data_IF_246858609140
#
_entry.id   IF_246858609140
#
_cell.length_a   1.000
_cell.length_b   1.000
_cell.length_c   1.000
_cell.angle_alpha   90.00
_cell.angle_beta   90.00
_cell.angle_gamma   90.00
#
_symmetry.space_group_name_H-M   'P 1'
#
loop_
_entity.id
_entity.type
_entity.pdbx_description
1 polymer ?
#
# COMPACT_ATOMS: atom_id res chain seq x y z
N UNK A 1 8.64 35.68 -74.39
CA UNK A 1 10.08 35.82 -73.83
C UNK A 1 11.02 35.68 -72.79
N UNK A 2 10.76 35.22 -72.53
CA UNK A 2 11.82 34.18 -71.19
C UNK A 2 12.64 35.26 -70.98
N UNK A 3 13.24 35.29 -69.79
CA UNK A 3 14.52 34.69 -68.96
C UNK A 3 14.82 34.37 -67.73
N UNK A 4 14.76 33.28 -67.64
CA UNK A 4 14.96 32.64 -66.07
C UNK A 4 16.24 32.73 -65.06
N UNK A 5 16.26 33.30 -64.02
CA UNK A 5 17.31 33.58 -63.52
C UNK A 5 17.75 32.91 -62.51
N UNK A 6 18.48 31.85 -62.22
CA UNK A 6 18.67 31.23 -61.12
C UNK A 6 19.50 31.65 -59.75
N UNK A 7 19.64 31.49 -58.29
CA UNK A 7 20.39 32.15 -57.91
C UNK A 7 21.46 30.70 -57.20
N UNK A 8 22.60 31.70 -57.37
CA UNK A 8 24.07 30.23 -56.41
C UNK A 8 23.93 30.28 -55.08
N UNK A 9 24.69 29.62 -54.52
CA UNK A 9 25.17 29.54 -53.38
C UNK A 9 24.52 29.34 -52.18
N UNK A 10 24.50 27.74 -51.50
CA UNK A 10 24.35 27.48 -50.47
C UNK A 10 25.77 28.00 -49.62
N UNK A 11 26.06 28.50 -49.00
CA UNK A 11 26.99 28.17 -48.04
C UNK A 11 27.12 27.15 -46.29
N UNK A 12 27.85 26.28 -46.48
CA UNK A 12 28.06 24.88 -45.34
C UNK A 12 27.82 25.95 -43.82
N UNK A 13 26.67 25.05 -43.12
CA UNK A 13 26.72 25.04 -41.95
C UNK A 13 27.95 24.70 -41.16
N UNK A 14 28.13 25.84 -39.69
CA UNK A 14 29.33 25.24 -39.25
C UNK A 14 28.74 23.93 -37.96
N UNK A 15 30.06 23.77 -38.00
CA UNK A 15 30.02 21.79 -37.58
C UNK A 15 29.63 22.08 -35.83
N UNK A 16 28.59 21.67 -35.34
CA UNK A 16 28.59 20.95 -33.62
C UNK A 16 30.19 20.90 -32.65
N UNK A 17 29.88 21.20 -31.81
CA UNK A 17 31.29 20.48 -31.01
C UNK A 17 30.55 19.23 -30.40
N UNK A 18 31.51 18.09 -30.51
CA UNK A 18 31.09 16.94 -30.17
C UNK A 18 31.07 17.07 -28.38
N UNK A 19 29.95 16.34 -27.95
CA UNK A 19 29.97 16.21 -26.50
C UNK A 19 30.30 15.03 -26.29
N UNK A 20 31.41 15.05 -25.07
CA UNK A 20 31.96 13.75 -24.53
C UNK A 20 30.74 13.13 -23.72
N UNK A 21 30.35 11.57 -24.17
CA UNK A 21 29.63 10.73 -23.25
C UNK A 21 29.41 10.81 -21.64
N UNK A 22 28.21 11.32 -21.37
CA UNK A 22 27.95 10.65 -20.29
C UNK A 22 27.54 9.12 -20.46
N UNK A 23 28.04 8.16 -19.84
CA UNK A 23 27.89 6.97 -19.32
C UNK A 23 26.76 6.81 -18.53
N UNK A 24 25.23 6.78 -18.85
CA UNK A 24 23.89 5.95 -18.76
C UNK A 24 23.96 4.61 -17.71
N UNK A 25 23.69 4.36 -16.56
CA UNK A 25 23.79 3.06 -16.23
C UNK A 25 22.96 2.01 -16.98
N UNK A 26 23.80 1.43 -17.73
CA UNK A 26 23.35 0.15 -18.01
C UNK A 26 22.70 -0.78 -17.23
N UNK A 27 21.33 -1.13 -17.52
CA UNK A 27 20.31 -1.99 -17.31
C UNK A 27 21.54 -3.50 -17.59
N UNK A 28 21.93 -4.05 -16.71
CA UNK A 28 22.62 -5.36 -17.41
C UNK A 28 21.15 -6.75 -16.64
N UNK A 29 20.44 -7.38 -18.19
CA UNK A 29 19.96 -7.94 -17.83
C UNK A 29 20.47 -9.26 -16.81
N UNK A 30 19.22 -10.61 -17.05
CA UNK A 30 19.49 -11.37 -16.46
C UNK A 30 20.81 -12.47 -16.93
N UNK A 31 21.01 -13.07 -16.07
CA UNK A 31 22.29 -14.19 -16.70
C UNK A 31 22.88 -14.53 -15.37
N UNK A 32 22.41 -15.92 -15.29
CA UNK A 32 23.45 -17.14 -14.13
C UNK A 32 24.02 -16.34 -13.21
N UNK A 33 23.81 -16.96 -11.50
CA UNK A 33 24.75 -16.67 -10.62
C UNK A 33 23.86 -17.77 -9.61
N UNK A 34 23.54 -18.47 -10.00
CA UNK A 34 22.71 -19.70 -9.02
C UNK A 34 23.69 -20.52 -8.12
N UNK A 35 24.47 -20.26 -7.15
CA UNK A 35 24.89 -20.70 -6.19
C UNK A 35 25.72 -20.07 -5.11
N UNK A 36 26.07 -18.94 -5.13
CA UNK A 36 26.99 -18.04 -4.13
C UNK A 36 25.80 -17.41 -3.13
N UNK A 37 24.49 -17.23 -3.49
CA UNK A 37 23.74 -16.70 -3.10
C UNK A 37 23.11 -17.37 -1.68
N UNK A 38 23.11 -18.45 -1.75
CA UNK A 38 22.49 -19.31 -0.38
C UNK A 38 22.91 -18.63 1.15
N UNK A 39 24.23 -18.55 0.75
CA UNK A 39 25.07 -18.21 2.19
C UNK A 39 24.95 -16.82 2.88
N UNK A 40 25.00 -16.00 1.71
CA UNK A 40 24.60 -14.15 1.96
C UNK A 40 22.83 -14.02 1.96
N UNK A 41 22.20 -14.53 1.24
CA UNK A 41 20.61 -14.46 1.69
C UNK A 41 20.20 -15.17 2.79
N UNK A 42 20.80 -15.96 3.53
CA UNK A 42 20.33 -16.45 4.88
C UNK A 42 21.10 -15.63 5.69
N UNK A 43 22.22 -15.39 5.71
CA UNK A 43 23.12 -14.50 6.68
C UNK A 43 22.07 -12.82 6.92
N UNK A 44 21.63 -12.31 5.67
CA UNK A 44 20.88 -10.89 5.33
C UNK A 44 19.69 -11.10 6.00
N UNK A 45 18.95 -12.28 5.60
CA UNK A 45 17.53 -12.95 6.57
C UNK A 45 17.80 -12.67 7.91
N UNK A 46 19.04 -13.40 8.39
CA UNK A 46 19.22 -13.36 9.97
C UNK A 46 19.20 -12.11 10.64
N UNK A 47 19.76 -11.19 9.70
CA UNK A 47 20.08 -9.85 10.49
C UNK A 47 18.65 -9.12 10.04
N UNK A 48 17.76 -9.31 9.40
CA UNK A 48 16.78 -8.31 9.10
C UNK A 48 15.65 -9.15 10.71
N UNK A 49 15.39 -10.37 10.46
CA UNK A 49 14.71 -10.96 11.54
C UNK A 49 15.38 -10.30 12.98
N UNK A 50 16.53 -9.87 13.38
CA UNK A 50 17.54 -9.36 14.69
C UNK A 50 17.11 -8.27 14.70
N UNK A 51 17.01 -7.17 13.62
CA UNK A 51 17.08 -6.03 13.30
C UNK A 51 15.06 -5.39 13.72
N UNK A 52 14.33 -6.50 13.26
CA UNK A 52 12.90 -6.36 13.24
C UNK A 52 12.73 -6.67 14.96
N UNK A 53 13.26 -7.86 15.26
CA UNK A 53 12.96 -8.80 17.11
C UNK A 53 13.67 -7.50 17.52
N UNK A 54 14.71 -6.86 17.49
CA UNK A 54 15.35 -5.69 18.29
C UNK A 54 14.19 -4.82 18.18
N UNK A 55 13.65 -3.94 17.28
CA UNK A 55 13.05 -2.71 17.09
C UNK A 55 11.71 -3.26 17.75
N UNK A 56 10.97 -4.59 17.23
CA UNK A 56 9.45 -4.85 18.17
C UNK A 56 9.83 -4.88 19.71
N UNK A 57 11.21 -5.30 19.99
CA UNK A 57 11.50 -5.58 21.62
C UNK A 57 11.26 -3.94 22.18
N UNK A 58 11.99 -3.13 22.06
CA UNK A 58 12.26 -1.70 22.27
C UNK A 58 10.68 -1.64 22.53
N UNK A 59 9.95 -1.53 21.98
CA UNK A 59 8.83 -1.16 21.67
C UNK A 59 7.57 -2.01 22.54
N UNK A 60 7.66 -3.39 22.60
CA UNK A 60 7.40 -4.18 23.63
C UNK A 60 7.74 -4.53 24.25
N UNK A 61 7.58 -4.46 25.70
CA UNK A 61 8.52 -5.11 26.60
C UNK A 61 7.81 -6.48 26.98
N UNK A 62 6.27 -6.80 26.74
CA UNK A 62 6.08 -7.83 26.97
C UNK A 62 6.28 -9.15 25.60
N UNK A 63 6.90 -9.32 24.47
CA UNK A 63 7.19 -9.54 23.66
C UNK A 63 7.99 -10.43 24.12
N UNK A 64 9.14 -10.92 24.58
CA UNK A 64 9.49 -11.67 25.01
C UNK A 64 9.39 -12.85 25.99
N UNK A 65 8.70 -12.63 27.44
CA UNK A 65 7.69 -13.39 28.27
C UNK A 65 7.03 -14.00 27.14
N UNK A 66 6.17 -13.35 26.32
CA UNK A 66 4.67 -13.86 25.52
C UNK A 66 5.54 -15.21 24.72
N UNK A 67 6.66 -14.83 23.80
CA UNK A 67 7.02 -15.69 23.06
C UNK A 67 7.83 -16.55 23.54
N UNK A 68 8.34 -16.87 25.05
CA UNK A 68 8.60 -17.53 25.83
C UNK A 68 7.63 -18.68 26.27
N UNK A 69 6.71 -18.16 26.95
CA UNK A 69 5.52 -18.79 27.31
C UNK A 69 4.37 -19.52 26.20
N UNK A 70 4.76 -19.22 24.51
CA UNK A 70 4.14 -19.29 24.02
C UNK A 70 5.14 -20.62 22.70
N UNK A 71 6.20 -20.54 23.34
CA UNK A 71 6.83 -22.24 22.73
C UNK A 71 7.25 -22.83 23.96
N UNK A 72 7.08 -22.62 25.16
CA UNK A 72 6.90 -23.75 26.39
C UNK A 72 5.79 -24.26 26.52
N UNK A 73 4.67 -23.59 26.49
CA UNK A 73 3.37 -23.81 26.68
C UNK A 73 2.89 -25.37 26.11
N UNK A 74 3.08 -25.35 24.67
CA UNK A 74 3.31 -26.81 23.54
C UNK A 74 3.92 -27.39 23.71
N UNK A 75 5.29 -26.94 24.11
CA UNK A 75 6.21 -27.98 24.00
C UNK A 75 6.16 -28.60 25.29
N UNK A 76 6.04 -28.33 26.85
CA UNK A 76 5.65 -29.15 27.94
C UNK A 76 4.83 -29.75 27.75
N UNK A 77 3.06 -29.46 26.96
CA UNK A 77 2.16 -30.19 26.74
C UNK A 77 2.36 -31.51 26.12
N UNK A 78 3.04 -31.32 24.75
CA UNK A 78 3.44 -32.34 24.25
C UNK A 78 4.57 -33.50 24.42
N UNK A 79 5.80 -32.73 25.49
CA UNK A 79 6.75 -33.84 26.19
C UNK A 79 6.04 -34.68 26.90
N UNK A 80 4.49 -34.23 28.10
CA UNK A 80 4.43 -34.64 29.27
C UNK A 80 3.37 -36.18 28.28
N UNK A 81 3.10 -35.47 27.23
CA UNK A 81 2.05 -36.70 26.35
C UNK A 81 2.86 -37.41 26.01
N UNK A 82 4.37 -37.12 25.21
CA UNK A 82 5.43 -37.89 24.69
C UNK A 82 5.83 -39.44 25.97
N UNK A 83 5.26 -38.64 27.20
CA UNK A 83 6.15 -39.86 28.52
C UNK A 83 4.89 -40.33 28.68
N UNK A 84 3.76 -39.87 28.61
CA UNK A 84 2.81 -41.10 29.07
C UNK A 84 2.48 -42.06 27.87
N UNK A 85 2.31 -42.03 26.69
CA UNK A 85 2.11 -42.66 25.32
C UNK A 85 3.30 -43.10 24.64
N UNK A 86 4.73 -43.03 24.76
CA UNK A 86 5.63 -43.67 24.59
C UNK A 86 6.91 -43.35 25.02
N UNK A 87 8.12 -43.30 23.89
CA UNK A 87 9.26 -43.04 24.24
C UNK A 87 9.62 -41.63 23.70
N UNK A 88 9.97 -40.97 24.94
CA UNK A 88 9.96 -39.40 24.81
C UNK A 88 10.75 -38.78 24.03
N UNK A 89 11.85 -39.74 23.44
CA UNK A 89 13.18 -39.47 22.54
C UNK A 89 12.23 -38.74 21.08
N UNK A 90 11.28 -39.78 21.17
CA UNK A 90 10.46 -39.70 19.33
C UNK A 90 9.49 -38.35 19.33
N UNK A 91 8.93 -37.96 20.30
CA UNK A 91 8.32 -36.82 20.97
C UNK A 91 9.08 -35.62 20.79
N UNK A 92 10.17 -35.83 21.69
CA UNK A 92 10.69 -34.43 21.77
C UNK A 92 10.94 -33.32 20.69
N UNK A 93 11.13 -33.99 19.35
CA UNK A 93 11.66 -33.07 17.86
C UNK A 93 9.94 -32.61 17.85
N UNK A 94 9.27 -33.21 17.76
CA UNK A 94 8.16 -32.83 17.49
C UNK A 94 7.17 -32.09 18.65
N UNK A 95 7.83 -31.73 19.63
CA UNK A 95 7.38 -30.56 20.95
C UNK A 95 8.05 -29.44 20.43
N UNK A 96 9.70 -29.59 19.72
CA UNK A 96 10.87 -28.20 19.74
C UNK A 96 9.54 -27.68 18.61
N UNK A 97 9.53 -28.56 17.25
CA UNK A 97 8.54 -27.70 16.02
C UNK A 97 7.69 -27.13 16.57
N UNK A 98 6.72 -27.64 16.98
CA UNK A 98 5.61 -26.83 17.58
C UNK A 98 5.38 -25.78 18.51
N UNK A 99 6.80 -26.01 19.67
CA UNK A 99 6.99 -24.74 20.17
C UNK A 99 7.51 -23.59 19.50
N UNK A 100 8.33 -24.14 18.51
CA UNK A 100 8.81 -23.00 17.34
C UNK A 100 7.67 -22.33 16.82
N UNK A 101 6.77 -23.36 16.33
CA UNK A 101 5.58 -22.65 14.81
C UNK A 101 5.30 -21.78 15.88
N UNK A 102 4.44 -22.01 17.35
CA UNK A 102 3.69 -21.14 17.73
C UNK A 102 4.16 -20.00 17.77
N UNK A 103 5.77 -19.75 18.38
CA UNK A 103 6.49 -18.75 18.92
C UNK A 103 6.51 -17.86 17.63
N UNK A 104 6.76 -18.51 16.56
CA UNK A 104 6.87 -17.52 15.28
C UNK A 104 5.46 -17.53 14.90
N UNK A 105 4.52 -18.09 14.89
CA UNK A 105 3.19 -17.37 14.34
C UNK A 105 2.76 -16.22 15.55
N UNK A 106 3.15 -16.19 17.16
CA UNK A 106 2.79 -15.29 17.98
C UNK A 106 3.87 -14.04 17.56
N UNK A 107 5.18 -14.01 17.23
CA UNK A 107 6.05 -12.91 16.59
C UNK A 107 5.30 -12.24 15.92
N UNK A 108 4.99 -13.30 14.22
CA UNK A 108 4.48 -12.28 13.12
C UNK A 108 2.80 -11.52 13.56
N UNK A 109 2.26 -12.13 14.33
CA UNK A 109 1.28 -11.40 14.52
C UNK A 109 1.75 -10.12 15.28
N UNK A 110 2.52 -10.60 16.45
CA UNK A 110 2.87 -8.99 17.50
C UNK A 110 3.89 -7.90 16.12
N UNK A 111 4.51 -8.04 15.41
CA UNK A 111 4.70 -7.10 14.60
C UNK A 111 4.38 -6.97 13.39
N UNK A 112 3.07 -7.23 12.95
CA UNK A 112 2.31 -7.12 12.14
C UNK A 112 0.93 -5.86 13.04
N UNK A 113 1.08 -6.53 14.14
CA UNK A 113 -0.07 -5.52 15.25
C UNK A 113 1.03 -3.85 15.58
N UNK A 114 2.36 -3.91 15.40
CA UNK A 114 2.98 -3.12 16.12
C UNK A 114 3.30 -1.78 14.88
N UNK A 115 3.55 -2.53 13.69
CA UNK A 115 3.49 -2.12 12.41
C UNK A 115 2.03 -1.16 11.69
N UNK A 116 1.38 -1.67 12.51
CA UNK A 116 0.04 -1.24 12.08
C UNK A 116 -0.22 0.01 13.44
N UNK A 117 -0.21 -0.48 14.33
CA UNK A 117 -0.43 0.99 15.13
C UNK A 117 0.61 2.22 15.01
N UNK A 118 1.67 2.23 14.44
CA UNK A 118 2.44 3.35 13.80
C UNK A 118 1.61 3.53 12.56
N UNK A 119 1.15 3.48 11.85
CA UNK A 119 0.02 3.79 10.68
C UNK A 119 -1.12 4.46 11.68
N UNK A 120 -1.37 4.18 12.62
CA UNK A 120 -2.82 4.58 12.70
C UNK A 120 -2.62 5.57 13.29
N UNK A 121 -3.82 6.34 12.53
CA UNK A 121 -3.89 8.20 12.66
C UNK A 121 -2.73 8.84 11.92
N UNK A 122 -2.48 8.44 10.73
CA UNK A 122 -1.59 8.82 9.82
C UNK A 122 -2.55 8.82 8.63
N UNK A 123 -2.85 9.99 8.18
CA UNK A 123 -3.49 9.74 6.83
C UNK A 123 -2.75 9.36 5.33
N UNK A 124 -3.67 8.47 4.82
CA UNK A 124 -3.66 7.71 3.72
C UNK A 124 -3.17 6.41 4.08
N UNK A 125 -3.06 5.74 5.34
CA UNK A 125 -2.72 4.42 5.61
C UNK A 125 -3.82 3.52 5.43
N UNK A 126 -4.71 4.24 5.13
CA UNK A 126 -6.22 2.77 4.56
C UNK A 126 -5.66 2.40 3.34
N UNK A 127 -5.51 3.65 2.50
CA UNK A 127 -5.06 3.90 0.91
C UNK A 127 -3.73 2.60 0.99
N UNK A 128 -2.78 3.05 1.57
CA UNK A 128 -1.57 2.52 1.38
C UNK A 128 -2.03 0.73 1.42
N UNK A 129 -3.00 0.19 2.33
CA UNK A 129 -3.52 -1.33 2.76
C UNK A 129 -3.88 -1.51 1.63
N UNK A 130 -4.76 -0.91 0.97
CA UNK A 130 -5.77 -1.50 -0.01
C UNK A 130 -4.82 -1.59 -1.23
N UNK A 131 -4.04 -0.71 -1.38
CA UNK A 131 -2.99 -1.16 -2.82
C UNK A 131 -2.42 -1.90 -2.94
N UNK A 132 -1.55 -2.45 -1.48
CA UNK A 132 -0.85 -3.47 -1.58
C UNK A 132 -1.72 -4.77 -1.82
N UNK A 133 -3.53 -4.36 -1.54
CA UNK A 133 -4.30 -5.82 -1.18
C UNK A 133 -4.19 -6.66 -2.84
N UNK A 134 -4.12 -7.89 -2.90
CA UNK A 134 -4.00 -8.95 -3.80
C UNK A 134 -5.78 -8.43 -4.39
N UNK A 135 -6.11 -8.74 -5.96
CA UNK A 135 -7.28 -8.63 -6.20
C UNK A 135 -7.83 -7.28 -7.25
N UNK A 136 -9.28 -7.27 -7.80
CA UNK A 136 -9.66 -6.40 -8.59
C UNK A 136 -10.08 -5.15 -7.81
N UNK A 137 -9.16 -4.54 -6.97
CA UNK A 137 -9.42 -3.30 -6.31
C UNK A 137 -8.45 -2.08 -7.07
N UNK A 138 -9.58 -1.24 -7.10
CA UNK A 138 -9.11 0.13 -7.75
C UNK A 138 -9.40 1.22 -7.13
N UNK A 139 -8.55 1.79 -6.51
CA UNK A 139 -7.84 2.96 -5.39
C UNK A 139 -8.06 4.06 -6.05
N UNK A 140 -9.10 5.09 -5.55
CA UNK A 140 -9.01 6.48 -5.90
C UNK A 140 -8.67 7.34 -4.51
N UNK A 141 -7.16 7.48 -3.71
CA UNK A 141 -6.87 7.93 -2.99
C UNK A 141 -7.29 9.25 -2.68
N UNK A 142 -7.77 9.90 -1.05
CA UNK A 142 -7.93 11.58 -1.03
C UNK A 142 -8.84 11.80 -2.11
N UNK A 143 -10.04 10.95 -2.26
CA UNK A 143 -10.70 11.80 -3.10
C UNK A 143 -11.76 13.47 -2.46
N UNK A 144 -11.67 13.28 -0.73
CA UNK A 144 -12.28 14.36 -0.30
C UNK A 144 -10.88 14.50 0.52
N UNK A 145 -10.46 15.71 0.87
CA UNK A 145 -9.33 15.92 2.38
C UNK A 145 -10.12 17.08 3.12
N UNK A 146 -10.35 17.36 4.75
CA UNK A 146 -10.31 18.22 5.00
C UNK A 146 -8.97 19.00 5.61
N UNK A 147 -9.48 19.98 6.45
CA UNK A 147 -8.34 21.02 7.22
C UNK A 147 -7.56 20.37 8.42
N UNK A 148 -8.51 19.17 8.87
CA UNK A 148 -7.99 18.71 10.05
C UNK A 148 -7.06 17.17 9.38
N UNK A 149 -6.99 17.18 8.09
CA UNK A 149 -6.51 16.12 7.58
C UNK A 149 -7.00 14.16 7.49
N UNK A 150 -8.39 14.52 8.29
CA UNK A 150 -9.04 13.80 7.58
C UNK A 150 -9.23 13.25 6.15
N UNK A 151 -8.65 12.33 5.87
CA UNK A 151 -9.18 11.46 4.59
C UNK A 151 -10.02 10.79 3.77
N UNK A 152 -10.86 10.48 2.83
CA UNK A 152 -11.79 10.01 2.46
C UNK A 152 -11.03 9.23 1.00
N UNK A 153 -11.37 7.68 1.21
CA UNK A 153 -10.59 7.35 -0.23
C UNK A 153 -11.97 6.36 -1.04
N UNK A 154 -11.60 6.44 -1.85
CA UNK A 154 -12.64 5.67 -2.83
C UNK A 154 -12.19 4.32 -2.90
N UNK A 155 -12.50 3.14 -3.21
CA UNK A 155 -12.23 2.05 -3.84
C UNK A 155 -13.35 1.12 -4.38
N UNK A 156 -13.18 0.86 -5.41
CA UNK A 156 -13.97 0.31 -6.85
C UNK A 156 -13.67 -1.39 -6.20
N UNK A 157 -14.26 -2.13 -6.20
CA UNK A 157 -14.18 -3.61 -6.31
C UNK A 157 -15.66 -4.53 -6.78
N UNK A 158 -15.17 -6.13 -6.64
CA UNK A 158 -16.27 -7.20 -6.97
C UNK A 158 -17.32 -6.49 -5.90
N UNK A 159 -16.98 -6.53 -4.49
CA UNK A 159 -17.76 -5.77 -3.46
C UNK A 159 -18.94 -5.06 -3.99
N UNK A 160 -18.75 -4.18 -4.91
CA UNK A 160 -19.31 -2.51 -5.20
C UNK A 160 -18.30 -1.35 -4.97
N UNK A 161 -18.45 -0.41 -4.90
CA UNK A 161 -18.23 0.54 -4.27
C UNK A 161 -17.86 1.10 -2.93
N UNK A 162 -16.59 1.03 -2.20
CA UNK A 162 -16.44 1.01 -0.76
C UNK A 162 -15.89 2.40 -0.24
N UNK A 163 -16.53 3.06 0.30
CA UNK A 163 -15.85 4.38 0.64
C UNK A 163 -14.82 4.41 1.81
N UNK A 164 -13.78 4.66 1.99
CA UNK A 164 -12.95 4.11 3.08
C UNK A 164 -12.80 5.66 4.04
N UNK A 165 -13.28 6.25 4.97
CA UNK A 165 -12.82 7.81 5.69
C UNK A 165 -11.29 7.40 6.87
N UNK A 166 -10.52 7.97 6.47
CA UNK A 166 -9.54 8.12 7.83
C UNK A 166 -9.71 9.62 8.53
N UNK A 167 -9.55 9.36 9.87
CA UNK A 167 -9.65 10.76 11.20
C UNK A 167 -10.31 10.41 11.82
N UNK A 168 -10.41 11.67 13.04
CA UNK A 168 -10.80 11.55 14.21
C UNK A 168 -12.07 11.84 14.30
N UNK A 169 -13.53 11.48 14.65
CA UNK A 169 -14.56 12.38 15.21
C UNK A 169 -15.24 12.47 13.55
N UNK A 170 -16.24 13.72 14.08
CA UNK A 170 -17.66 14.21 13.06
C UNK A 170 -16.93 14.75 11.96
N UNK A 171 -15.76 14.98 11.71
CA UNK A 171 -15.14 15.61 10.21
C UNK A 171 -14.73 14.22 9.40
N UNK A 172 -14.56 13.60 9.45
CA UNK A 172 -14.49 12.17 8.63
C UNK A 172 -15.35 11.74 8.32
N UNK A 173 -16.77 11.78 8.95
CA UNK A 173 -18.07 11.16 8.68
C UNK A 173 -19.07 12.25 8.05
N UNK A 174 -18.66 13.09 8.20
CA UNK A 174 -19.26 14.66 7.42
C UNK A 174 -18.65 14.39 5.65
N UNK A 175 -17.45 14.35 5.84
CA UNK A 175 -17.07 13.79 4.94
C UNK A 175 -17.25 12.57 3.95
N UNK A 176 -17.62 11.83 4.59
CA UNK A 176 -18.02 10.42 3.87
C UNK A 176 -19.19 10.26 3.48
N UNK A 177 -20.28 11.44 4.16
CA UNK A 177 -21.40 11.46 3.58
C UNK A 177 -21.76 12.49 2.63
N UNK A 178 -20.61 12.68 2.44
CA UNK A 178 -20.68 14.32 1.27
C UNK A 178 -19.85 13.26 0.13
N UNK A 179 -19.39 12.51 0.02
CA UNK A 179 -18.72 11.82 -1.20
C UNK A 179 -19.70 9.80 -1.47
N UNK A 180 -20.24 10.30 -0.26
CA UNK A 180 -21.39 8.67 -0.88
C UNK A 180 -22.99 9.48 -0.97
N UNK A 181 -23.17 11.18 -0.91
CA UNK A 181 -24.03 11.55 -1.59
C UNK A 181 -23.77 11.92 -2.91
N UNK A 182 -22.77 12.19 -3.74
CA UNK A 182 -21.97 12.65 -4.55
C UNK A 182 -21.99 11.41 -5.59
N UNK A 183 -21.60 10.16 -5.18
CA UNK A 183 -21.51 8.77 -5.92
C UNK A 183 -22.44 8.30 -6.34
N UNK A 184 -23.64 8.04 -5.16
CA UNK A 184 -25.10 7.89 -5.56
C UNK A 184 -25.71 8.34 -6.67
N UNK A 185 -25.25 9.69 -7.34
CA UNK A 185 -25.52 10.12 -8.07
C UNK A 185 -25.54 9.46 -9.52
N UNK A 186 -24.27 8.73 -9.23
CA UNK A 186 -23.69 8.24 -10.92
C UNK A 186 -23.30 6.84 -10.46
N UNK A 187 -23.54 5.96 -9.26
CA UNK A 187 -23.34 4.61 -8.91
C UNK A 187 -24.76 3.60 -9.27
N UNK A 188 -25.81 4.48 -9.96
CA UNK A 188 -26.87 3.44 -10.26
C UNK A 188 -27.10 2.00 -9.14
N UNK A 189 -27.57 0.73 -9.52
CA UNK A 189 -27.93 -0.03 -8.33
C UNK A 189 -26.43 -0.30 -7.61
N UNK A 190 -25.63 -0.32 -8.01
CA UNK A 190 -24.42 -0.82 -7.32
C UNK A 190 -24.52 -0.61 -5.81
N UNK A 191 -24.00 -1.56 -4.98
CA UNK A 191 -23.85 -0.71 -3.80
C UNK A 191 -22.81 -0.30 -3.46
N UNK A 192 -22.91 0.85 -2.39
CA UNK A 192 -22.22 1.46 -1.49
C UNK A 192 -22.07 1.03 -0.26
N UNK A 193 -20.70 1.13 0.52
CA UNK A 193 -20.27 0.46 1.52
C UNK A 193 -19.56 1.60 1.84
N UNK A 194 -19.74 2.12 3.38
CA UNK A 194 -19.28 2.99 3.62
C UNK A 194 -18.03 1.96 4.94
N UNK A 195 -16.88 2.51 5.61
CA UNK A 195 -16.05 2.45 6.91
C UNK A 195 -15.56 3.45 7.18
N UNK A 196 -15.64 3.73 8.34
CA UNK A 196 -14.47 4.78 9.27
C UNK A 196 -13.42 3.65 9.73
N UNK A 197 -12.44 4.07 9.23
CA UNK A 197 -11.43 2.96 9.92
C UNK A 197 -10.89 4.20 11.28
N UNK A 198 -10.65 3.74 12.61
CA UNK A 198 -10.05 4.04 13.43
C UNK A 198 -10.47 2.78 14.66
N UNK A 199 -10.34 3.29 16.11
CA UNK A 199 -10.65 2.64 17.20
C UNK A 199 -11.88 2.70 18.09
N UNK A 200 -12.65 4.07 17.69
CA UNK A 200 -14.02 4.28 18.02
C UNK A 200 -14.92 3.37 17.86
N UNK A 201 -16.13 3.47 18.46
CA UNK A 201 -17.31 2.41 18.65
C UNK A 201 -17.38 2.88 16.83
N UNK A 202 -17.95 1.32 16.50
CA UNK A 202 -18.31 1.37 14.95
C UNK A 202 -17.29 1.71 13.94
N UNK A 203 -16.30 1.49 14.41
CA UNK A 203 -15.03 1.58 13.77
C UNK A 203 -14.26 0.98 13.29
N UNK A 204 -13.26 0.57 12.27
CA UNK A 204 -12.98 -0.76 11.89
C UNK A 204 -11.50 -0.11 11.81
N UNK A 205 -10.54 -0.85 13.05
CA UNK A 205 -9.48 -0.68 13.24
C UNK A 205 -8.85 -1.19 11.77
N UNK A 206 -7.43 -0.12 11.34
CA UNK A 206 -6.23 -0.46 10.40
C UNK A 206 -6.33 -2.20 10.45
N UNK A 207 -5.48 -2.56 11.12
CA UNK A 207 -5.28 -4.20 11.01
C UNK A 207 -6.67 -5.06 10.54
N UNK A 208 -8.13 -5.05 10.85
CA UNK A 208 -9.53 -5.19 10.53
C UNK A 208 -9.52 -5.29 9.19
N UNK A 209 -8.92 -3.67 8.19
CA UNK A 209 -9.82 -3.23 7.22
C UNK A 209 -9.58 -4.35 5.62
N UNK A 210 -8.28 -5.29 5.55
CA UNK A 210 -8.08 -5.93 4.35
C UNK A 210 -9.16 -6.96 4.93
N UNK A 211 -9.07 -7.84 6.37
CA UNK A 211 -10.02 -8.71 6.11
C UNK A 211 -11.51 -8.45 5.96
N UNK A 212 -12.33 -7.25 6.59
CA UNK A 212 -13.69 -6.78 6.18
C UNK A 212 -13.70 -6.87 4.68
N UNK A 213 -12.67 -6.16 4.11
CA UNK A 213 -12.79 -6.01 2.44
C UNK A 213 -12.73 -6.76 2.05
N UNK A 214 -12.00 -7.90 2.45
CA UNK A 214 -11.93 -9.43 1.88
C UNK A 214 -12.99 -10.71 2.07
N UNK A 215 -14.33 -9.96 2.85
CA UNK A 215 -15.04 -11.10 3.67
C UNK A 215 -16.73 -10.69 3.07
N UNK A 216 -16.54 -8.99 2.11
CA UNK A 216 -17.38 -8.52 1.94
C UNK A 216 -18.19 -9.83 0.45
N UNK A 217 -19.52 -9.58 0.19
CA UNK A 217 -20.15 -10.00 -1.20
C UNK A 217 -19.65 -9.60 -2.15
N UNK A 218 -19.63 -10.15 -3.31
CA UNK A 218 -19.11 -10.14 -4.42
C UNK A 218 -20.03 -9.81 -5.47
N UNK A 219 -20.27 -8.69 -5.54
CA UNK A 219 -22.20 -8.39 -6.61
C UNK A 219 -21.17 -7.98 -8.12
N UNK A 220 -20.30 -7.84 -8.43
CA UNK A 220 -19.52 -7.27 -9.98
C UNK A 220 -18.95 -8.58 -9.91
N UNK A 221 -19.06 -8.27 -11.73
CA UNK A 221 -18.08 -8.84 -12.24
C UNK A 221 -17.16 -8.19 -12.72
N UNK A 222 -15.51 -8.88 -13.16
CA UNK A 222 -14.68 -7.98 -12.97
C UNK A 222 -14.49 -7.03 -14.07
N UNK A 223 -15.25 -6.94 -15.41
CA UNK A 223 -15.62 -6.18 -16.70
C UNK A 223 -16.25 -4.77 -15.89
N UNK A 224 -17.40 -5.27 -14.85
CA UNK A 224 -17.63 -3.92 -14.56
C UNK A 224 -16.99 -3.04 -13.65
N UNK A 225 -16.09 -3.77 -12.95
CA UNK A 225 -15.85 -2.71 -11.87
C UNK A 225 -14.65 -1.67 -12.51
N UNK A 226 -14.00 -2.26 -13.81
CA UNK A 226 -13.09 -1.45 -14.81
C UNK A 226 -13.79 -0.27 -15.04
N UNK A 227 -15.53 -0.44 -15.73
CA UNK A 227 -16.63 0.31 -16.67
C UNK A 227 -17.26 1.45 -15.04
N UNK A 228 -17.34 0.73 -14.18
CA UNK A 228 -17.83 1.66 -12.69
C UNK A 228 -16.45 2.68 -12.22
N UNK A 229 -15.46 2.05 -12.18
CA UNK A 229 -14.30 3.15 -12.49
C UNK A 229 -14.10 4.19 -12.94
N UNK A 230 -14.41 4.18 -14.47
CA UNK A 230 -13.95 5.15 -15.49
C UNK A 230 -14.84 5.66 -15.29
N UNK A 231 -16.41 5.22 -14.93
CA UNK A 231 -17.75 6.53 -15.03
C UNK A 231 -17.21 7.02 -13.58
N UNK A 232 -16.96 7.10 -12.61
CA UNK A 232 -16.63 7.34 -11.43
C UNK A 232 -15.50 8.45 -11.47
N UNK A 233 -14.60 8.28 -12.40
CA UNK A 233 -13.41 9.05 -12.67
C UNK A 233 -13.61 10.21 -13.50
N UNK A 234 -14.89 9.88 -14.68
CA UNK A 234 -15.55 10.65 -15.51
C UNK A 234 -16.11 12.11 -15.05
N UNK A 235 -16.87 11.68 -13.75
CA UNK A 235 -17.99 12.44 -12.96
C UNK A 235 -17.02 12.91 -11.64
N UNK A 236 -16.21 12.52 -11.48
CA UNK A 236 -15.60 13.15 -10.12
C UNK A 236 -14.31 14.34 -10.96
N UNK A 237 -14.30 14.55 -11.93
CA UNK A 237 -13.52 15.71 -12.37
C UNK A 237 -12.32 15.89 -11.84
N UNK A 238 -11.56 15.41 -12.32
CA UNK A 238 -9.85 15.43 -12.67
C UNK A 238 -9.29 15.75 -11.07
N UNK A 239 -8.86 14.83 -10.22
CA UNK A 239 -8.14 14.89 -9.35
C UNK A 239 -8.93 15.08 -7.74
N UNK A 240 -7.76 15.22 -7.10
CA UNK A 240 -8.58 15.93 -5.62
C UNK A 240 -8.57 17.00 -5.48
N UNK A 241 -9.55 17.61 -5.21
CA UNK A 241 -9.45 19.01 -5.07
C UNK A 241 -8.64 18.96 -3.74
N UNK A 242 -7.23 19.21 -4.12
CA UNK A 242 -6.60 19.65 -3.47
C UNK A 242 -7.04 21.31 -3.25
N UNK A 243 -6.83 22.04 -1.89
CA UNK A 243 -7.01 23.49 -2.07
C UNK A 243 -5.82 24.22 -2.14
N UNK A 244 -5.59 24.21 -3.71
CA UNK A 244 -4.70 25.03 -4.13
C UNK A 244 -4.67 26.26 -4.05
N UNK A 245 -4.41 26.89 -2.94
CA UNK A 245 -4.52 28.48 -2.76
C UNK A 245 -4.22 29.38 -4.85
N UNK A 246 -5.70 29.39 -5.03
CA UNK A 246 -5.54 30.04 -5.93
C UNK A 246 -4.32 31.95 -6.01
N UNK A 247 -3.41 31.58 -5.77
CA UNK A 247 -2.85 32.87 -5.69
C UNK A 247 -2.63 33.40 -6.92
N UNK A 248 -2.29 34.60 -7.08
CA UNK A 248 -2.46 35.88 -8.27
C UNK A 248 -1.44 35.15 -8.93
N UNK A 249 -1.92 34.60 -10.14
CA UNK A 249 -1.80 34.33 -11.25
C UNK A 249 -0.62 35.55 -12.17
N UNK A 250 0.56 35.26 -11.99
CA UNK A 250 1.86 36.34 -12.31
C UNK A 250 0.95 36.72 -13.69
N UNK A 251 0.66 37.97 -13.70
CA UNK A 251 0.12 38.43 -15.23
C UNK A 251 0.84 38.57 -16.10
N UNK A 252 2.38 38.50 -15.97
CA UNK A 252 2.98 39.31 -16.80
C UNK A 252 4.36 37.98 -16.85
N UNK A 253 4.02 37.19 -17.14
CA UNK A 253 5.14 36.47 -17.72
C UNK A 253 5.81 37.51 -18.92
N UNK A 254 6.80 37.79 -19.23
CA UNK A 254 7.75 38.12 -20.35
C UNK A 254 7.76 37.21 -21.36
N UNK A 255 7.36 37.45 -22.39
CA UNK A 255 7.32 36.70 -23.55
C UNK A 255 8.76 36.78 -23.87
N UNK A 256 9.52 36.30 -23.39
CA UNK A 256 11.15 36.08 -23.88
C UNK A 256 10.77 36.11 -25.79
N UNK A 257 11.35 36.83 -26.38
CA UNK A 257 11.98 36.78 -27.50
C UNK A 257 12.86 36.23 -28.34
N UNK A 258 12.69 34.73 -28.53
CA UNK A 258 14.00 34.23 -29.27
C UNK A 258 14.35 34.81 -30.13
N UNK A 259 15.64 35.05 -30.20
CA UNK A 259 16.27 35.31 -31.39
C UNK A 259 16.77 34.24 -31.84
#
# INVERSE_FOLDING_TARGET
MALRKKPAGAAPAPASPTARGAKGPTSNGAGTGNQADGETGFANRMRQIRLVFKVTRERDSKLVPILLGGFLAPFAVLLVLGFLIGPIWLWAPFAVLLGLLVAVNLFSRRVQNSAYAELEGKPGAAAGIVERMRGDWRLTPAVQVNRNQDVVHRVVGRAGIIIIAEGRGRGARELLATEIRRIRKVAGDVPITDIVVGTGEGEVPLPKLQPTLMRMRRTLKRGEVDQLDRRLKAVAGSGPSLPIPKGPVPRNVPRGKIR
#
